data_IF_008651986926
#
_entry.id   IF_008651986926
#
_cell.length_a   1.000
_cell.length_b   1.000
_cell.length_c   1.000
_cell.angle_alpha   90.00
_cell.angle_beta   90.00
_cell.angle_gamma   90.00
#
_symmetry.space_group_name_H-M   'P 1'
#
loop_
_entity.id
_entity.type
_entity.pdbx_description
1 polymer ?
#
# COMPACT_ATOMS: atom_id res chain seq x y z
N UNK A 1 31.05 -31.76 18.95
CA UNK A 1 29.87 -31.06 19.98
C UNK A 1 29.58 -29.73 19.26
N UNK A 2 28.97 -28.86 18.25
CA UNK A 2 28.53 -27.80 18.05
C UNK A 2 27.60 -27.56 19.12
N UNK A 3 28.20 -26.05 19.58
CA UNK A 3 27.74 -25.39 20.62
C UNK A 3 26.26 -24.57 19.68
N UNK A 4 25.09 -25.19 20.29
CA UNK A 4 23.81 -23.85 20.14
C UNK A 4 24.12 -22.72 20.08
N UNK A 5 23.65 -21.79 18.37
CA UNK A 5 24.00 -20.75 19.00
C UNK A 5 22.52 -20.39 20.04
N UNK A 6 23.15 -19.54 20.82
CA UNK A 6 22.10 -19.05 22.16
C UNK A 6 21.46 -17.68 21.21
N UNK A 7 20.44 -17.79 21.18
CA UNK A 7 19.40 -16.65 20.46
C UNK A 7 18.86 -15.56 22.01
N UNK A 8 20.07 -14.35 21.95
CA UNK A 8 19.49 -13.34 23.02
C UNK A 8 18.37 -13.23 22.77
N UNK A 9 17.32 -12.37 23.78
CA UNK A 9 16.55 -11.91 24.21
C UNK A 9 15.39 -11.48 22.92
N UNK A 10 14.68 -12.60 23.05
CA UNK A 10 13.38 -12.14 21.50
C UNK A 10 13.21 -10.91 21.98
N UNK A 11 13.45 -9.66 21.06
CA UNK A 11 12.93 -8.26 20.99
C UNK A 11 11.33 -8.71 21.50
N UNK A 12 11.21 -7.63 22.53
CA UNK A 12 9.86 -6.99 22.83
C UNK A 12 8.75 -7.02 21.44
N UNK A 13 7.30 -7.82 21.86
CA UNK A 13 6.96 -7.30 20.23
C UNK A 13 5.91 -5.81 20.16
N UNK A 14 6.20 -5.27 18.80
CA UNK A 14 5.61 -4.27 18.58
C UNK A 14 4.27 -4.48 18.94
N UNK A 15 3.71 -2.44 19.07
CA UNK A 15 2.41 -2.65 19.47
C UNK A 15 1.52 -2.67 17.89
N UNK A 16 2.07 -2.59 17.32
CA UNK A 16 1.32 -2.58 15.82
C UNK A 16 2.89 -3.00 14.67
N UNK A 17 2.12 -4.01 13.58
CA UNK A 17 2.45 -3.87 12.62
C UNK A 17 1.81 -3.47 11.08
N UNK A 18 2.10 -2.28 10.43
CA UNK A 18 1.12 -2.14 9.66
C UNK A 18 1.85 -2.60 7.82
N UNK A 19 0.83 -3.16 7.78
CA UNK A 19 1.26 -4.25 6.13
C UNK A 19 0.72 -3.56 5.00
N UNK A 20 1.65 -2.55 4.11
CA UNK A 20 1.29 -1.79 3.03
C UNK A 20 1.41 -0.75 3.52
N UNK A 21 2.25 0.17 2.50
CA UNK A 21 2.50 1.92 2.31
C UNK A 21 1.56 2.78 1.33
N UNK A 22 0.94 2.26 1.26
CA UNK A 22 -0.11 3.33 0.09
C UNK A 22 -0.79 4.47 1.71
N UNK A 23 -1.82 4.98 1.09
CA UNK A 23 -2.41 6.09 1.76
C UNK A 23 -2.77 5.49 2.97
N UNK A 24 -3.59 3.88 2.91
CA UNK A 24 -4.39 3.68 4.40
C UNK A 24 -3.36 3.05 5.51
N UNK A 25 -2.44 2.88 4.99
CA UNK A 25 -0.64 2.51 5.80
C UNK A 25 -0.21 3.21 6.12
N UNK A 26 0.37 4.92 5.56
CA UNK A 26 0.72 5.78 5.89
C UNK A 26 -0.01 6.37 6.85
N UNK A 27 -1.22 6.87 6.26
CA UNK A 27 -2.37 7.52 8.08
C UNK A 27 -2.29 6.39 9.18
N UNK A 28 -2.32 5.09 9.12
CA UNK A 28 -2.65 4.36 10.42
C UNK A 28 -1.02 4.44 10.76
N UNK A 29 -0.18 4.27 10.82
CA UNK A 29 1.25 4.24 10.68
C UNK A 29 1.57 5.85 11.66
N UNK A 30 1.20 6.60 10.97
CA UNK A 30 1.68 8.25 11.10
C UNK A 30 0.77 8.52 12.85
N UNK A 31 -0.48 7.91 12.77
CA UNK A 31 -1.61 8.16 13.89
C UNK A 31 -1.24 7.07 15.19
N UNK A 32 -0.43 5.96 14.42
CA UNK A 32 0.11 5.28 15.77
C UNK A 32 1.00 5.78 16.51
N UNK A 33 2.35 6.15 15.24
CA UNK A 33 3.26 6.65 15.88
C UNK A 33 3.15 8.26 16.84
N UNK A 34 2.31 9.24 16.01
CA UNK A 34 2.36 10.09 16.67
C UNK A 34 1.26 9.86 18.45
N UNK A 35 0.92 8.59 18.27
CA UNK A 35 0.23 8.09 19.69
C UNK A 35 1.41 7.75 20.67
N UNK A 36 2.61 7.39 20.47
CA UNK A 36 3.32 6.93 20.90
C UNK A 36 4.01 5.37 20.92
N UNK A 37 2.95 4.84 19.98
CA UNK A 37 2.93 3.13 19.89
C UNK A 37 4.10 2.87 19.16
N UNK A 38 4.99 1.83 18.99
CA UNK A 38 5.89 0.94 18.87
C UNK A 38 5.37 0.31 17.69
N UNK A 39 5.18 1.40 16.41
CA UNK A 39 4.83 0.48 14.96
C UNK A 39 6.07 0.79 13.79
N UNK A 40 5.40 -0.64 13.10
CA UNK A 40 6.61 -0.60 11.61
C UNK A 40 5.74 -0.89 11.09
N UNK A 41 5.34 -0.09 9.71
CA UNK A 41 5.22 -0.11 8.27
C UNK A 41 5.87 -1.06 7.41
N UNK A 42 5.33 -1.91 6.72
CA UNK A 42 6.21 -2.98 5.90
C UNK A 42 5.92 -2.58 4.56
N UNK A 43 6.60 -2.45 3.53
CA UNK A 43 5.86 -2.15 2.53
C UNK A 43 7.34 -2.70 1.38
N UNK A 44 6.35 -3.51 0.14
CA UNK A 44 7.10 -4.40 -0.68
C UNK A 44 8.34 -3.55 -1.40
N UNK A 45 7.95 -1.90 -1.82
CA UNK A 45 8.39 -1.28 -2.90
C UNK A 45 8.65 0.25 -2.37
N UNK A 46 7.96 1.38 -3.19
CA UNK A 46 8.46 2.32 -2.85
C UNK A 46 7.12 2.88 -2.28
N UNK A 47 6.79 3.58 -0.87
CA UNK A 47 5.97 4.34 0.02
C UNK A 47 5.23 4.89 -1.41
N UNK A 48 3.58 5.05 -0.84
CA UNK A 48 2.76 5.61 -1.89
C UNK A 48 1.56 4.79 -2.42
N UNK A 49 1.59 3.50 -2.54
CA UNK A 49 0.95 2.57 -2.93
C UNK A 49 0.50 2.77 -4.20
N UNK A 50 -1.00 2.74 -5.09
CA UNK A 50 -1.21 2.83 -6.33
C UNK A 50 -1.15 4.35 -6.52
N UNK A 51 -1.63 5.41 -5.79
CA UNK A 51 -1.94 6.88 -5.35
C UNK A 51 -0.76 7.73 -6.01
N UNK A 52 0.62 6.93 -5.94
CA UNK A 52 1.94 7.36 -6.24
C UNK A 52 2.13 7.61 -7.87
N UNK A 53 1.15 6.22 -8.57
CA UNK A 53 1.11 6.11 -9.86
C UNK A 53 -0.04 7.06 -10.77
N UNK A 54 -0.51 7.78 -10.14
CA UNK A 54 -1.55 8.44 -10.78
C UNK A 54 -0.75 9.90 -11.17
N UNK A 55 -0.63 10.30 -12.42
CA UNK A 55 -0.39 11.29 -13.05
C UNK A 55 -0.86 12.58 -12.66
N UNK A 56 -1.95 13.13 -11.97
CA UNK A 56 -3.19 13.86 -11.56
C UNK A 56 -4.14 13.73 -10.72
N UNK A 57 -4.25 13.88 -9.47
CA UNK A 57 -5.33 13.78 -8.62
C UNK A 57 -6.17 15.21 -8.58
N UNK A 58 -7.28 15.00 -8.82
CA UNK A 58 -7.94 16.23 -8.57
C UNK A 58 -9.15 16.19 -7.81
N UNK A 59 -9.26 14.79 -6.79
CA UNK A 59 -10.39 14.55 -6.22
C UNK A 59 -9.79 14.65 -4.54
N UNK A 60 -8.60 15.43 -4.52
CA UNK A 60 -8.05 14.77 -2.80
C UNK A 60 -8.32 16.49 -2.16
N UNK A 61 -9.09 16.32 -1.30
CA UNK A 61 -9.34 17.81 -0.25
C UNK A 61 -7.94 18.60 0.00
N UNK A 62 -8.11 19.92 -0.11
CA UNK A 62 -6.87 20.19 0.67
C UNK A 62 -6.04 21.11 -0.71
N UNK A 63 -6.33 20.34 -2.19
CA UNK A 63 -5.47 20.73 -3.45
C UNK A 63 -6.29 20.83 -4.80
N UNK A 64 -7.04 22.58 -4.44
CA UNK A 64 -8.08 22.84 -5.20
C UNK A 64 -7.29 22.82 -6.66
N UNK A 65 -5.95 23.03 -6.56
CA UNK A 65 -5.77 23.05 -8.07
C UNK A 65 -4.84 21.23 -8.74
N UNK A 66 -5.45 20.51 -7.83
CA UNK A 66 -5.33 19.11 -8.01
C UNK A 66 -3.14 19.04 -7.94
N UNK A 67 -2.89 17.58 -7.39
CA UNK A 67 -1.87 17.27 -7.10
C UNK A 67 -1.45 16.21 -7.86
N UNK A 68 0.00 15.96 -8.06
CA UNK A 68 0.60 14.80 -8.60
C UNK A 68 0.45 13.57 -7.39
N UNK A 69 0.38 12.42 -8.18
CA UNK A 69 0.36 11.15 -6.87
C UNK A 69 1.63 10.77 -6.52
N UNK A 70 2.74 11.12 -7.13
CA UNK A 70 3.71 11.33 -6.71
C UNK A 70 4.26 12.34 -5.85
N UNK A 71 3.72 13.25 -6.01
CA UNK A 71 4.16 14.64 -4.98
C UNK A 71 3.18 14.51 -3.86
N UNK A 72 2.12 13.96 -3.68
CA UNK A 72 1.06 14.00 -2.42
C UNK A 72 1.66 12.84 -1.69
N UNK A 73 1.73 11.53 -2.89
CA UNK A 73 2.22 11.02 -1.49
C UNK A 73 3.86 11.16 -0.91
N UNK A 74 4.73 11.87 -1.61
CA UNK A 74 5.96 12.27 -0.47
C UNK A 74 5.85 13.01 0.28
N UNK A 75 4.36 13.84 0.24
CA UNK A 75 4.13 14.76 1.01
C UNK A 75 3.60 13.95 2.67
N UNK A 76 2.79 12.90 2.47
CA UNK A 76 2.15 11.98 3.28
C UNK A 76 3.66 11.19 4.29
N UNK A 77 4.79 10.81 3.38
CA UNK A 77 6.17 9.95 3.62
C UNK A 77 6.81 11.09 4.34
N UNK A 78 7.15 12.08 3.99
CA UNK A 78 7.35 13.33 5.10
C UNK A 78 6.85 13.35 6.38
N UNK A 79 5.74 13.94 6.41
CA UNK A 79 4.95 14.05 7.34
C UNK A 79 4.82 12.12 8.51
N UNK A 80 5.00 11.82 8.11
CA UNK A 80 4.52 10.03 8.45
C UNK A 80 6.45 10.05 9.52
N UNK A 81 7.62 10.25 8.83
CA UNK A 81 9.20 10.30 9.16
C UNK A 81 8.69 11.28 10.10
N UNK A 82 8.33 12.52 9.79
CA UNK A 82 8.48 13.56 11.12
C UNK A 82 7.79 13.07 12.40
N UNK A 83 6.37 12.39 12.52
CA UNK A 83 6.01 11.90 13.22
C UNK A 83 6.89 10.66 13.61
N UNK A 84 7.77 9.94 13.83
CA UNK A 84 8.52 8.45 14.03
C UNK A 84 8.02 7.69 13.38
N UNK A 85 7.05 7.53 12.22
CA UNK A 85 6.72 6.32 11.61
C UNK A 85 8.04 5.74 11.23
N UNK A 86 8.20 4.36 11.74
CA UNK A 86 9.81 3.28 11.61
C UNK A 86 9.02 2.46 10.39
N UNK A 87 9.59 2.82 9.03
CA UNK A 87 9.52 2.06 7.78
C UNK A 87 10.04 1.03 7.56
N UNK A 88 10.16 -0.31 7.08
CA UNK A 88 10.69 -1.29 6.84
C UNK A 88 10.43 -1.91 5.13
N UNK A 89 11.44 -1.71 3.92
CA UNK A 89 11.19 -2.68 2.99
C UNK A 89 11.12 -3.79 3.05
N UNK A 90 10.02 -4.56 2.72
CA UNK A 90 10.13 -5.85 2.61
C UNK A 90 8.48 -6.69 2.37
N UNK A 91 8.12 -7.48 1.85
CA UNK A 91 6.91 -8.61 1.70
C UNK A 91 6.29 -9.45 2.36
N UNK A 92 5.31 -9.30 3.03
CA UNK A 92 4.85 -9.79 3.93
C UNK A 92 3.98 -11.20 3.49
N UNK A 93 4.41 -11.63 3.86
CA UNK A 93 3.46 -13.37 3.21
C UNK A 93 2.90 -13.81 4.22
N UNK A 94 3.08 -14.01 4.90
CA UNK A 94 1.53 -14.72 6.16
C UNK A 94 1.13 -13.84 7.40
N UNK A 95 0.72 -13.71 8.17
CA UNK A 95 -0.22 -13.48 9.73
C UNK A 95 -0.11 -15.01 10.13
N UNK A 96 0.24 -14.91 11.28
CA UNK A 96 -0.66 -15.69 12.18
C UNK A 96 -0.82 -15.45 13.69
N UNK A 97 -1.87 -16.00 13.93
CA UNK A 97 -1.81 -15.61 16.00
C UNK A 97 -1.31 -16.36 16.40
N UNK A 98 -0.52 -16.75 17.74
CA UNK A 98 0.12 -17.15 18.35
C UNK A 98 -0.78 -17.79 19.51
N UNK A 99 -0.86 -18.86 20.52
CA UNK A 99 -1.65 -19.06 21.70
C UNK A 99 -0.89 -18.20 22.78
N UNK A 100 -0.10 -17.40 22.51
CA UNK A 100 0.30 -16.43 23.91
C UNK A 100 -0.62 -14.99 23.01
N UNK A 101 -1.07 -15.22 22.15
CA UNK A 101 -1.97 -13.86 21.39
C UNK A 101 -1.71 -12.83 20.91
N UNK A 102 -0.16 -12.76 20.57
CA UNK A 102 0.57 -12.08 19.77
C UNK A 102 0.96 -12.65 17.97
N UNK A 103 0.44 -11.43 17.45
CA UNK A 103 0.75 -12.12 15.84
C UNK A 103 2.09 -12.07 15.83
N UNK A 104 2.40 -13.30 14.53
CA UNK A 104 3.73 -13.07 13.64
C UNK A 104 3.29 -13.06 12.25
N UNK A 105 4.05 -11.66 11.72
CA UNK A 105 4.12 -11.45 10.17
C UNK A 105 5.48 -11.76 9.69
N UNK A 106 5.17 -12.93 8.94
CA UNK A 106 6.66 -13.39 8.06
C UNK A 106 6.76 -12.59 7.01
N UNK A 107 7.98 -12.47 6.77
CA UNK A 107 8.53 -11.76 5.78
C UNK A 107 8.83 -12.53 4.24
N UNK A 108 9.12 -12.22 3.42
CA UNK A 108 9.71 -13.20 2.10
C UNK A 108 10.87 -13.66 2.36
N UNK A 109 11.71 -12.61 3.14
CA UNK A 109 13.33 -12.92 3.42
C UNK A 109 13.70 -13.30 4.85
N UNK A 110 12.19 -14.40 5.22
CA UNK A 110 12.83 -15.29 6.01
C UNK A 110 12.74 -14.11 7.99
N UNK A 111 12.62 -12.81 7.90
CA UNK A 111 12.53 -12.52 9.39
C UNK A 111 10.97 -12.79 9.60
N UNK A 112 10.40 -13.03 10.58
CA UNK A 112 9.41 -12.87 11.33
C UNK A 112 9.15 -11.51 12.49
N UNK A 113 8.27 -10.42 11.94
CA UNK A 113 8.03 -9.54 13.25
C UNK A 113 6.98 -10.38 13.66
N UNK A 114 7.07 -9.36 15.58
CA UNK A 114 5.86 -10.21 16.34
C UNK A 114 5.22 -8.91 16.58
N UNK A 115 4.03 -8.65 17.03
CA UNK A 115 2.96 -7.50 16.99
C UNK A 115 1.66 -7.61 18.08
N UNK A 116 1.22 -7.03 18.51
CA UNK A 116 0.05 -6.97 19.38
C UNK A 116 -1.01 -6.68 18.62
N UNK A 117 -1.04 -5.93 17.20
CA UNK A 117 -2.05 -5.84 16.72
C UNK A 117 -1.13 -5.91 15.10
N UNK A 118 -2.24 -6.07 14.10
CA UNK A 118 -1.70 -6.22 12.76
C UNK A 118 -2.66 -5.43 11.73
N UNK A 119 -2.25 -4.04 11.58
CA UNK A 119 -3.25 -3.78 10.67
C UNK A 119 -2.74 -3.97 8.86
N UNK A 120 -3.89 -4.29 8.41
CA UNK A 120 -3.77 -4.68 6.51
C UNK A 120 -4.02 -4.09 6.07
N UNK A 121 -3.47 -3.22 5.17
CA UNK A 121 -3.39 -1.71 4.25
C UNK A 121 -2.36 -2.06 2.93
N UNK A 122 -2.78 -3.58 2.67
CA UNK A 122 -1.75 -4.11 1.42
C UNK A 122 -2.05 -3.65 -0.11
N UNK A 123 -3.83 -3.04 0.02
CA UNK A 123 -4.07 -2.77 -1.19
C UNK A 123 -4.30 -3.48 -2.36
N UNK A 124 -4.93 -3.23 -3.15
CA UNK A 124 -5.51 -4.47 -4.19
C UNK A 124 -4.53 -3.98 -5.82
N UNK A 125 -4.22 -4.73 -6.80
CA UNK A 125 -3.49 -5.18 -7.85
C UNK A 125 -4.60 -5.10 -8.79
N UNK A 126 -4.92 -4.24 -9.71
CA UNK A 126 -5.81 -4.65 -10.81
C UNK A 126 -5.38 -5.27 -11.50
N UNK A 127 -6.50 -6.71 -11.61
CA UNK A 127 -6.20 -7.58 -12.79
C UNK A 127 -6.17 -7.35 -14.35
N UNK A 128 -5.19 -7.81 -15.02
CA UNK A 128 -4.72 -7.57 -16.40
C UNK A 128 -5.77 -8.69 -17.37
N UNK A 129 -6.14 -7.86 -18.30
CA UNK A 129 -6.65 -8.94 -19.25
C UNK A 129 -5.63 -9.80 -20.28
N UNK A 130 -4.30 -9.42 -20.14
CA UNK A 130 -3.60 -10.33 -20.29
C UNK A 130 -3.62 -10.50 -22.20
N UNK A 131 -4.04 -9.45 -22.62
CA UNK A 131 -4.69 -9.73 -24.42
C UNK A 131 -2.69 -8.33 -25.12
N UNK A 132 -2.67 -8.82 -26.25
CA UNK A 132 -1.44 -8.05 -27.14
C UNK A 132 -1.95 -6.39 -26.95
N UNK A 133 -0.83 -6.14 -26.34
CA UNK A 133 -0.52 -4.76 -26.77
C UNK A 133 -0.81 -4.37 -25.43
N UNK A 134 -1.82 -4.78 -24.29
CA UNK A 134 -2.12 -4.03 -23.07
C UNK A 134 -0.97 -3.43 -22.36
N UNK A 135 0.39 -4.16 -22.12
CA UNK A 135 1.15 -3.10 -21.54
C UNK A 135 1.49 -2.09 -22.46
N UNK A 136 1.57 -2.09 -23.42
CA UNK A 136 2.06 -1.17 -24.36
C UNK A 136 1.51 0.05 -24.61
N UNK A 137 0.41 -0.30 -24.10
CA UNK A 137 -1.23 1.00 -24.32
C UNK A 137 -1.10 1.51 -23.06
N UNK A 138 -0.68 0.55 -21.51
CA UNK A 138 -1.10 1.52 -20.63
C UNK A 138 -0.41 2.65 -20.46
N UNK A 139 -2.15 3.67 -19.65
CA UNK A 139 -1.70 5.10 -19.46
C UNK A 139 -1.82 5.65 -20.78
N UNK A 140 -1.92 5.31 -22.20
CA UNK A 140 -1.81 5.72 -23.07
C UNK A 140 -3.24 5.22 -24.25
N UNK A 141 -3.99 4.91 -23.79
CA UNK A 141 -5.41 3.92 -24.56
C UNK A 141 -5.57 2.95 -23.52
N UNK A 142 -5.03 2.25 -22.53
CA UNK A 142 -5.44 1.44 -21.62
C UNK A 142 -5.21 2.41 -19.96
N UNK A 143 -6.68 1.91 -19.46
CA UNK A 143 -6.68 2.61 -17.57
C UNK A 143 -7.27 1.35 -17.15
N UNK A 144 -7.29 1.08 -15.96
CA UNK A 144 -8.11 0.50 -15.18
C UNK A 144 -9.11 0.93 -14.22
N UNK A 145 -9.29 2.63 -14.35
CA UNK A 145 -10.22 3.40 -13.72
C UNK A 145 -10.97 4.22 -14.57
N UNK A 146 -11.57 4.65 -14.30
CA UNK A 146 -12.73 6.05 -15.66
C UNK A 146 -11.89 7.12 -15.18
N UNK A 147 -10.94 7.41 -14.61
CA UNK A 147 -10.02 9.21 -13.97
C UNK A 147 -10.02 9.94 -15.27
N UNK A 148 -9.42 8.90 -16.16
CA UNK A 148 -9.18 9.86 -17.46
C UNK A 148 -10.35 9.85 -18.51
N UNK A 149 -11.46 9.73 -18.26
CA UNK A 149 -12.58 9.59 -19.10
C UNK A 149 -12.77 10.90 -19.59
N UNK A 150 -12.49 12.09 -18.67
CA UNK A 150 -12.36 13.64 -19.57
C UNK A 150 -11.80 13.47 -20.66
N UNK A 151 -10.72 12.89 -20.79
CA UNK A 151 -9.41 13.10 -21.74
C UNK A 151 -9.97 12.29 -22.73
N UNK A 152 -11.15 11.12 -23.11
CA UNK A 152 -11.63 10.50 -23.77
C UNK A 152 -12.82 11.27 -24.51
N UNK A 153 -12.95 12.36 -24.16
CA UNK A 153 -13.98 13.21 -24.61
C UNK A 153 -14.44 13.19 -26.09
N UNK A 154 -15.60 12.70 -26.88
CA UNK A 154 -15.49 12.74 -28.45
C UNK A 154 -14.97 11.58 -28.66
N UNK A 155 -14.19 10.51 -28.53
CA UNK A 155 -13.79 9.38 -28.94
C UNK A 155 -14.59 8.22 -28.44
N UNK A 156 -14.48 6.94 -29.52
CA UNK A 156 -15.21 5.76 -28.91
C UNK A 156 -14.15 4.94 -28.20
N UNK A 157 -14.90 4.94 -27.00
CA UNK A 157 -14.11 3.84 -25.89
C UNK A 157 -14.90 2.56 -25.62
N UNK A 158 -14.27 1.35 -25.07
CA UNK A 158 -14.79 0.50 -24.56
C UNK A 158 -14.56 0.11 -23.36
N UNK A 159 -15.49 -0.70 -22.63
CA UNK A 159 -15.08 -1.18 -21.15
C UNK A 159 -15.08 -2.61 -21.09
N UNK A 160 -13.69 -2.93 -20.66
CA UNK A 160 -13.89 -4.39 -20.37
C UNK A 160 -13.76 -4.95 -19.25
N UNK A 161 -15.30 -5.58 -19.03
CA UNK A 161 -15.99 -6.33 -17.46
C UNK A 161 -17.39 -6.70 -18.30
N UNK A 162 -17.97 -7.64 -16.90
CA UNK A 162 -19.43 -8.17 -17.07
C UNK A 162 -19.76 -7.12 -15.51
N UNK A 163 -19.35 -7.02 -14.45
CA UNK A 163 -19.27 -6.75 -13.11
C UNK A 163 -19.89 -5.56 -12.58
N UNK A 164 -20.76 -4.80 -11.70
CA UNK A 164 -21.33 -3.93 -11.30
C UNK A 164 -19.77 -2.95 -11.80
N UNK A 165 -18.99 -2.71 -11.68
CA UNK A 165 -18.20 -1.71 -11.87
C UNK A 165 -17.77 -1.55 -13.28
N UNK A 166 -18.19 -2.24 -13.94
CA UNK A 166 -18.03 -2.56 -15.69
C UNK A 166 -18.89 -1.30 -15.90
N UNK A 167 -20.34 -1.36 -15.33
CA UNK A 167 -20.96 -1.38 -16.18
C UNK A 167 -21.70 0.38 -15.13
N UNK A 168 -20.85 0.98 -13.79
CA UNK A 168 -20.94 1.81 -13.16
C UNK A 168 -19.57 2.97 -14.09
N UNK A 169 -18.44 2.30 -14.44
CA UNK A 169 -17.43 3.10 -15.25
C UNK A 169 -17.94 3.58 -16.78
N UNK A 170 -19.09 2.65 -17.49
CA UNK A 170 -19.42 2.57 -18.67
C UNK A 170 -20.73 3.62 -18.94
N UNK A 171 -21.68 4.44 -17.63
CA UNK A 171 -21.96 4.98 -17.49
C UNK A 171 -22.04 6.43 -17.71
#
# INVERSE_FOLDING_TARGET
MKRRAESGPAAAPLDAVVIGGGPAGLAAGMHLARAGYAALLVERRALGGQARGIGRIENYPGFPQGISGRELMGLWARQAKRWGLKTRLGEAVAVSRGADGIFSVRLKKGAALRARAVLWCAGAAFRRLGVPGESRLAGKGVWNTADEAPSCAGLQVAVAGSGEAAVQQAA
#
